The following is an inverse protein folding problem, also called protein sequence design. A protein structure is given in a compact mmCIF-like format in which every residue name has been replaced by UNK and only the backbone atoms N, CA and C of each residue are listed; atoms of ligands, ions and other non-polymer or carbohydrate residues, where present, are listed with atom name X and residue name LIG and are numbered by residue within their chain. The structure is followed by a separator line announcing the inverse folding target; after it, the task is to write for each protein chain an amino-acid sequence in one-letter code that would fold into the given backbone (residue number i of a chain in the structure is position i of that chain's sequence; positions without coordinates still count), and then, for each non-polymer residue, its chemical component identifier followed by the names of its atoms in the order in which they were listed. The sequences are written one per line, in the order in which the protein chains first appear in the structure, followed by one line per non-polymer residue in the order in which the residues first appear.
data_IF_993158543780
#
_entry.id   IF_993158543780
#
_cell.length_a   1.000
_cell.length_b   1.000
_cell.length_c   1.000
_cell.angle_alpha   90.00
_cell.angle_beta   90.00
_cell.angle_gamma   90.00
#
_symmetry.space_group_name_H-M   'P 1'
#
loop_
_entity.id
_entity.type
_entity.pdbx_description
1 polymer ?
#
# COMPACT_ATOMS: atom_id res chain seq x y z
N UNK A 1 -7.32 1.29 5.64
CA UNK A 1 -7.15 1.70 7.23
C UNK A 1 -7.86 0.41 8.37
N UNK A 2 -8.11 -0.83 8.08
CA UNK A 2 -8.27 -1.74 9.46
C UNK A 2 -7.17 -2.26 9.57
N UNK A 3 -6.37 -3.13 8.68
CA UNK A 3 -5.19 -3.31 9.02
C UNK A 3 -4.04 -2.18 9.59
N UNK A 4 -4.12 -1.26 9.17
CA UNK A 4 -2.97 -0.03 9.84
C UNK A 4 -3.36 0.17 11.36
N UNK A 5 -4.50 0.28 11.43
CA UNK A 5 -4.87 0.92 12.97
C UNK A 5 -4.70 -0.78 13.78
N UNK A 6 -4.77 -2.10 13.48
CA UNK A 6 -4.46 -2.99 14.27
C UNK A 6 -2.44 -3.26 14.35
N UNK A 7 -2.51 -3.08 13.66
CA UNK A 7 -1.13 -2.92 13.06
C UNK A 7 0.05 -1.98 14.03
N UNK A 8 -0.99 -0.65 14.02
CA UNK A 8 -0.25 0.53 14.63
C UNK A 8 0.93 1.37 13.37
N UNK A 9 0.33 0.81 12.25
CA UNK A 9 1.46 1.52 11.34
C UNK A 9 0.96 2.89 11.11
N UNK A 10 1.45 3.69 10.28
CA UNK A 10 1.32 5.25 9.91
C UNK A 10 0.51 5.08 9.21
N UNK A 11 -0.55 5.50 9.22
CA UNK A 11 -1.84 5.04 8.08
C UNK A 11 -1.63 6.27 7.37
N UNK A 12 -1.05 6.87 7.53
CA UNK A 12 -0.56 8.27 6.24
C UNK A 12 0.02 7.58 4.87
N UNK A 13 1.10 7.17 4.87
CA UNK A 13 1.96 5.84 4.89
C UNK A 13 1.25 4.93 3.80
N UNK A 14 0.22 4.07 4.84
CA UNK A 14 -0.60 3.51 4.18
C UNK A 14 -1.37 3.48 2.80
N UNK A 15 -2.08 4.75 3.00
CA UNK A 15 -3.21 5.37 2.55
C UNK A 15 -2.30 5.96 1.02
N UNK A 16 -0.85 6.61 1.12
CA UNK A 16 -0.44 7.12 -0.34
C UNK A 16 0.39 5.88 -0.58
N UNK A 17 0.56 5.08 -0.32
CA UNK A 17 1.49 3.83 -0.94
C UNK A 17 0.36 3.06 -1.76
N UNK A 18 -0.97 3.08 -1.44
CA UNK A 18 -2.23 2.78 -2.13
C UNK A 18 -2.48 3.65 -3.19
N UNK A 19 -1.99 4.72 -3.34
CA UNK A 19 -2.06 5.38 -4.51
C UNK A 19 -1.35 5.43 -5.65
N UNK A 20 -0.08 4.93 -4.79
CA UNK A 20 1.41 5.04 -5.50
C UNK A 20 2.29 3.58 -6.21
N UNK A 21 2.49 2.75 -5.31
CA UNK A 21 2.66 1.54 -5.73
C UNK A 21 2.74 0.74 -6.95
N UNK A 22 1.21 1.23 -7.74
CA UNK A 22 0.94 0.03 -8.83
C UNK A 22 0.70 1.85 -10.02
N UNK A 23 0.91 3.07 -9.46
CA UNK A 23 0.32 3.91 -10.51
C UNK A 23 0.90 4.12 -11.77
N UNK A 24 2.27 3.29 -12.18
CA UNK A 24 3.22 3.49 -13.09
C UNK A 24 3.44 1.73 -13.49
N UNK A 25 2.49 1.05 -13.25
CA UNK A 25 2.64 -0.16 -14.10
C UNK A 25 2.02 0.08 -15.38
N UNK A 26 2.86 -1.01 -16.29
CA UNK A 26 2.75 -0.39 -17.81
C UNK A 26 2.40 -1.72 -18.07
N UNK A 27 2.07 -2.87 -18.09
CA UNK A 27 1.41 -3.94 -18.03
C UNK A 27 1.04 -4.94 -16.92
N UNK A 28 -0.04 -6.13 -16.82
CA UNK A 28 -0.41 -7.31 -16.00
C UNK A 28 0.57 -8.48 -16.08
N UNK A 29 1.58 -8.11 -16.87
CA UNK A 29 2.63 -9.35 -16.33
C UNK A 29 3.78 -9.16 -15.78
N UNK A 30 5.19 -9.06 -16.33
CA UNK A 30 6.46 -9.03 -15.63
C UNK A 30 6.81 -7.26 -16.10
N UNK A 31 6.55 -6.90 -15.04
CA UNK A 31 7.19 -5.50 -14.85
C UNK A 31 7.77 -4.85 -13.51
N UNK A 32 9.00 -5.93 -13.57
CA UNK A 32 9.51 -5.43 -11.83
C UNK A 32 9.89 -4.40 -11.40
N UNK A 33 9.61 -3.35 -12.34
CA UNK A 33 10.31 -1.76 -11.86
C UNK A 33 8.73 -0.92 -11.74
N UNK A 34 7.82 -1.54 -11.70
CA UNK A 34 6.10 -0.58 -11.54
C UNK A 34 6.90 0.08 -10.12
N UNK A 35 6.81 -0.73 -8.57
CA UNK A 35 7.18 0.41 -7.29
C UNK A 35 8.07 1.51 -7.77
N UNK A 36 9.35 0.90 -8.18
CA UNK A 36 10.44 2.09 -8.13
C UNK A 36 9.59 3.22 -8.93
N UNK A 37 8.98 3.00 -10.47
CA UNK A 37 8.35 4.16 -11.09
C UNK A 37 7.36 4.64 -10.12
N UNK A 38 6.67 3.77 -9.41
CA UNK A 38 5.54 4.94 -8.64
C UNK A 38 6.04 5.47 -7.57
N UNK A 39 7.28 5.32 -6.84
CA UNK A 39 7.93 5.78 -6.28
C UNK A 39 8.48 7.27 -6.62
N UNK A 40 9.25 7.09 -7.59
CA UNK A 40 9.87 8.27 -8.18
C UNK A 40 8.63 9.11 -8.51
N UNK A 41 7.43 9.13 -9.10
CA UNK A 41 5.95 9.86 -8.85
C UNK A 41 5.38 10.47 -7.74
N UNK A 42 5.96 10.05 -6.85
CA UNK A 42 5.41 10.44 -5.28
C UNK A 42 6.36 11.21 -5.54
N UNK A 43 7.69 11.01 -5.83
CA UNK A 43 8.95 12.13 -5.44
C UNK A 43 8.78 13.28 -5.82
N UNK A 44 8.58 13.07 -7.23
CA UNK A 44 8.24 14.49 -8.11
C UNK A 44 6.27 15.39 -7.68
N UNK A 45 5.35 14.90 -7.29
CA UNK A 45 4.40 15.45 -6.85
C UNK A 45 4.34 16.11 -5.60
N UNK A 46 5.31 15.04 -4.04
CA UNK A 46 5.66 15.68 -3.23
C UNK A 46 5.83 17.00 -3.01
N UNK A 47 6.51 17.89 -3.41
CA UNK A 47 6.77 19.53 -3.38
C UNK A 47 5.07 20.27 -2.96
N UNK A 48 4.94 19.77 -4.77
CA UNK A 48 3.15 20.36 -5.05
C UNK A 48 1.85 19.45 -4.57
N UNK A 49 2.33 18.49 -3.89
CA UNK A 49 0.58 18.09 -3.60
C UNK A 49 0.41 17.62 -2.18
N UNK A 50 1.81 16.92 -1.78
CA UNK A 50 1.59 16.29 -0.07
C UNK A 50 2.45 17.03 0.73
N UNK A 51 2.21 18.37 1.20
CA UNK A 51 2.68 19.61 1.82
C UNK A 51 2.45 18.77 3.21
N UNK A 52 2.18 18.21 3.47
CA UNK A 52 1.98 17.24 5.37
C UNK A 52 2.79 16.24 5.02
N UNK A 53 3.32 15.75 4.23
CA UNK A 53 4.25 14.53 4.21
C UNK A 53 5.53 14.85 4.75
N UNK A 54 5.99 14.10 5.91
CA UNK A 54 7.29 14.42 6.58
C UNK A 54 8.64 14.08 6.04
N UNK A 55 9.32 13.97 6.45
CA UNK A 55 10.99 13.22 5.35
C UNK A 55 10.64 12.19 5.66
N UNK A 56 10.67 11.26 7.17
CA UNK A 56 10.54 9.90 7.49
C UNK A 56 9.33 9.62 6.92
N UNK A 57 8.08 9.81 7.01
CA UNK A 57 6.69 9.51 6.17
C UNK A 57 7.23 8.75 4.86
N UNK A 58 7.63 10.14 3.93
CA UNK A 58 8.53 10.21 2.55
C UNK A 58 9.36 8.66 2.31
N UNK A 59 10.53 8.78 3.39
CA UNK A 59 11.14 7.72 3.41
C UNK A 59 10.28 6.17 2.77
N UNK A 60 9.98 5.94 4.27
CA UNK A 60 8.80 5.05 4.00
C UNK A 60 7.77 4.66 3.18
N UNK A 61 7.67 5.41 3.07
CA UNK A 61 6.20 5.39 1.45
C UNK A 61 7.18 5.15 0.04
N UNK A 62 8.27 5.49 0.17
CA UNK A 62 9.42 5.38 -1.23
C UNK A 62 10.09 3.98 -1.10
N UNK A 63 10.25 3.61 0.24
CA UNK A 63 10.39 2.42 0.39
C UNK A 63 9.71 1.17 0.26
N UNK A 64 8.50 2.07 0.76
CA UNK A 64 7.24 0.70 0.54
C UNK A 64 7.18 0.26 -0.96
N UNK A 65 6.80 1.24 -1.56
CA UNK A 65 6.60 1.46 -3.31
C UNK A 65 7.88 0.52 -3.61
N UNK A 66 9.22 0.94 -4.05
CA UNK A 66 10.41 0.26 -4.14
C UNK A 66 10.82 -1.22 -3.97
N UNK A 67 10.27 -1.52 -2.85
CA UNK A 67 10.14 -2.93 -2.13
C UNK A 67 9.12 -4.27 -2.48
N UNK A 68 7.97 -3.92 -2.85
CA UNK A 68 6.42 -4.76 -2.60
C UNK A 68 6.60 -5.64 -3.10
N UNK A 69 7.36 -5.76 -4.35
CA UNK A 69 7.45 -7.14 -5.16
C UNK A 69 8.77 -7.92 -4.97
N UNK A 70 10.17 -7.23 -4.37
CA UNK A 70 11.00 -7.17 -4.28
C UNK A 70 11.40 -8.07 -2.96
N UNK A 71 10.98 -7.74 -1.85
CA UNK A 71 10.96 -8.37 -0.57
C UNK A 71 10.12 -8.86 -0.05
N UNK A 72 10.66 -10.12 0.90
CA UNK A 72 9.47 -10.75 1.39
C UNK A 72 8.98 -10.25 3.09
N UNK A 73 10.02 -9.42 3.81
CA UNK A 73 9.15 -8.54 4.90
C UNK A 73 10.62 -7.41 4.70
N UNK A 74 10.10 -6.36 5.99
CA UNK A 74 11.06 -5.35 5.82
C UNK A 74 10.66 -5.18 7.57
N UNK A 75 12.04 -3.88 8.05
CA UNK A 75 11.93 -4.43 9.60
C UNK A 75 11.14 -3.35 10.28
N UNK A 76 10.48 -2.41 9.33
CA UNK A 76 9.50 -1.20 9.84
C UNK A 76 7.93 -1.87 9.55
N UNK A 77 7.59 -1.71 10.40
CA UNK A 77 6.32 -2.08 10.58
C UNK A 77 5.26 -1.56 9.69
N UNK A 78 5.23 -0.03 9.49
CA UNK A 78 4.80 0.38 8.13
C UNK A 78 4.40 -0.02 7.01
N UNK A 79 6.01 0.03 6.29
CA UNK A 79 6.57 -0.95 5.09
C UNK A 79 5.62 -2.20 5.21
N UNK A 80 6.16 -3.24 6.21
CA UNK A 80 5.58 -4.22 6.16
C UNK A 80 3.76 -4.17 6.15
N UNK A 81 2.79 -3.23 6.78
CA UNK A 81 1.34 -2.92 6.28
C UNK A 81 0.83 -3.00 5.31
N UNK A 82 1.63 -2.13 4.33
CA UNK A 82 1.80 -1.90 3.32
C UNK A 82 2.21 -2.97 2.30
N UNK A 83 2.95 -3.89 2.42
CA UNK A 83 3.30 -5.17 2.13
C UNK A 83 2.01 -5.97 2.01
N UNK A 84 1.27 -6.16 2.95
CA UNK A 84 0.19 -6.84 3.58
C UNK A 84 -1.03 -6.30 2.71
N UNK A 85 -0.93 -5.07 3.01
CA UNK A 85 -2.51 -4.52 2.19
C UNK A 85 -2.35 -4.78 0.69
N UNK A 86 -1.21 -4.70 -0.33
CA UNK A 86 -1.14 -5.46 -1.24
C UNK A 86 -1.54 -6.45 -1.86
N UNK A 87 -0.78 -7.40 -1.00
CA UNK A 87 -1.25 -9.03 -0.91
C UNK A 87 -2.64 -9.54 -0.88
N UNK A 88 -3.29 -8.98 0.23
CA UNK A 88 -4.39 -9.05 0.84
C UNK A 88 -5.52 -8.44 -0.15
N UNK A 89 -5.16 -7.66 -1.22
CA UNK A 89 -5.80 -6.69 -2.40
C UNK A 89 -6.21 -8.20 -3.40
N UNK A 90 -5.02 -9.00 -2.82
CA UNK A 90 -5.37 -10.25 -4.59
C UNK A 90 -6.51 -10.89 -4.62
N UNK A 91 -7.49 -10.46 -4.13
CA UNK A 91 -8.82 -10.98 -4.82
C UNK A 91 -9.37 -10.94 -5.93
N UNK A 92 -8.86 -9.67 -6.04
CA UNK A 92 -9.61 -8.63 -7.28
C UNK A 92 -9.18 -9.62 -8.57
N UNK A 93 -8.13 -9.92 -8.72
CA UNK A 93 -7.07 -11.13 -9.66
C UNK A 93 -7.59 -12.66 -8.83
N UNK A 94 -8.52 -12.82 -8.65
CA UNK A 94 -8.66 -14.13 -8.46
C UNK A 94 -7.59 -15.18 -7.85
N UNK A 95 -7.20 -14.22 -6.57
CA UNK A 95 -6.22 -14.87 -5.93
C UNK A 95 -6.67 -15.06 -4.33
N UNK A 96 -6.99 -15.69 -3.78
CA UNK A 96 -6.47 -15.76 -2.80
C UNK A 96 -5.30 -15.63 -1.23
N UNK A 97 -5.39 -14.72 -0.65
CA UNK A 97 -4.08 -14.38 -0.07
C UNK A 97 -3.73 -15.86 0.91
N UNK A 98 -2.57 -16.25 0.69
CA UNK A 98 -1.66 -17.38 1.85
C UNK A 98 -1.19 -16.44 2.95
N UNK A 99 -1.20 -17.07 3.58
CA UNK A 99 -0.77 -16.29 5.39
C UNK A 99 0.64 -16.07 4.97
N UNK A 100 1.51 -17.55 4.66
CA UNK A 100 2.78 -17.30 4.32
C UNK A 100 3.66 -16.25 3.63
N UNK A 101 2.78 -15.31 2.81
CA UNK A 101 3.17 -14.14 1.95
C UNK A 101 3.09 -13.04 2.69
N UNK A 102 2.62 -13.01 4.21
CA UNK A 102 1.69 -11.83 4.94
C UNK A 102 3.30 -11.75 5.84
N UNK A 103 3.51 -10.38 6.01
CA UNK A 103 4.21 -9.83 7.25
C UNK A 103 4.17 -10.26 9.01
N UNK A 104 3.20 -9.07 8.51
CA UNK A 104 2.32 -9.16 9.88
C UNK A 104 1.35 -10.07 10.24
N UNK A 105 0.84 -10.20 12.21
CA UNK A 105 0.42 -11.51 12.87
C UNK A 105 -1.01 -10.92 12.51
N UNK A 106 -1.27 -9.59 12.31
CA UNK A 106 -2.75 -9.27 11.99
C UNK A 106 -3.22 -9.05 10.97
N UNK A 107 -2.32 -9.06 9.87
CA UNK A 107 -2.78 -10.17 8.63
C UNK A 107 -3.17 -11.27 8.11
N UNK A 108 -2.04 -12.12 8.94
CA UNK A 108 -2.14 -13.36 8.57
C UNK A 108 -3.01 -14.18 9.36
N UNK A 109 -3.91 -13.50 10.17
CA UNK A 109 -5.49 -13.44 10.87
C UNK A 109 -6.23 -14.35 9.71
N UNK A 110 -7.27 -15.29 9.96
CA UNK A 110 -8.00 -16.12 8.92
C UNK A 110 -9.41 -15.33 9.13
N UNK A 111 -9.23 -13.92 9.45
CA UNK A 111 -10.30 -13.07 9.93
C UNK A 111 -10.08 -11.47 8.92
N UNK A 112 -8.52 -11.34 9.00
CA UNK A 112 -8.56 -10.35 8.14
C UNK A 112 -8.17 -10.70 6.42
N UNK A 113 -7.93 -11.96 6.49
CA UNK A 113 -7.76 -12.46 5.22
C UNK A 113 -9.22 -12.55 4.96
N UNK A 114 -10.16 -13.22 5.25
CA UNK A 114 -11.53 -13.63 4.62
C UNK A 114 -12.35 -12.09 4.80
N UNK A 115 -12.08 -11.15 5.39
CA UNK A 115 -12.54 -9.74 5.41
C UNK A 115 -12.23 -8.82 3.93
N UNK A 116 -10.58 -9.03 3.81
CA UNK A 116 -9.91 -8.12 2.57
C UNK A 116 -10.51 -8.96 1.37
N UNK A 117 -10.41 -10.61 1.38
CA UNK A 117 -10.52 -11.39 0.29
C UNK A 117 -12.30 -10.75 -0.02
N UNK A 118 -12.80 -10.93 0.26
CA UNK A 118 -14.38 -10.60 0.31
C UNK A 118 -14.75 -8.99 -0.28
N UNK A 119 -13.95 -8.06 0.02
CA UNK A 119 -14.13 -6.43 -0.13
C UNK A 119 -12.92 -6.40 -1.86
N UNK A 120 -12.10 -7.06 -1.80
CA UNK A 120 -11.24 -7.20 -3.04
C UNK A 120 -12.08 -7.78 -4.29
N UNK A 121 -13.15 -8.81 -3.96
CA UNK A 121 -13.63 -9.77 -5.37
C UNK A 121 -14.93 -8.71 -5.39
N UNK A 122 -15.36 -8.10 -4.73
CA UNK A 122 -16.67 -6.92 -4.54
C UNK A 122 -16.19 -5.78 -5.54
N UNK A 123 -14.87 -5.41 -5.25
CA UNK A 123 -13.98 -4.24 -6.43
C UNK A 123 -14.07 -2.65 -4.96
N UNK A 124 -14.24 -2.95 -4.15
CA UNK A 124 -14.93 -2.11 -2.91
C UNK A 124 -13.44 -1.09 -2.31
N UNK A 125 -14.23 0.25 -3.19
CA UNK A 125 -12.72 1.23 -3.28
C UNK A 125 -13.46 1.93 -1.97
N UNK A 126 -12.61 2.19 -1.02
CA UNK A 126 -12.59 3.04 0.24
C UNK A 126 -13.15 4.62 0.07
N UNK A 127 -14.62 4.90 0.68
CA UNK A 127 -14.39 6.39 0.35
C UNK A 127 -13.52 6.83 1.42
N UNK A 128 -12.82 8.76 0.51
CA UNK A 128 -12.24 9.40 1.06
C UNK A 128 -10.96 9.12 0.90
N UNK A 129 -10.46 8.29 -0.13
CA UNK A 129 -9.17 7.69 -0.18
C UNK A 129 -8.11 8.77 0.14
N UNK A 130 -7.97 9.90 -0.39
CA UNK A 130 -7.40 11.03 0.01
C UNK A 130 -7.30 11.81 0.85
N UNK A 131 -7.73 11.60 2.24
CA UNK A 131 -8.35 12.09 3.10
C UNK A 131 -8.02 13.64 3.02
N UNK A 132 -7.08 14.02 4.22
CA UNK A 132 -6.84 15.57 4.11
C UNK A 132 -5.18 15.45 3.58
N UNK A 133 -4.82 14.20 2.89
CA UNK A 133 -3.45 14.03 2.50
C UNK A 133 -3.17 14.84 1.13
N UNK A 134 -3.72 15.45 0.28
CA UNK A 134 -3.81 16.25 -0.86
C UNK A 134 -4.90 17.46 -0.89
N UNK A 135 -4.04 18.83 -0.70
CA UNK A 135 -5.00 19.93 -1.10
C UNK A 135 -5.96 19.94 -1.77
N UNK A 136 -7.26 19.97 -1.63
CA UNK A 136 -8.13 20.77 -3.11
C UNK A 136 -7.53 22.14 -3.35
N UNK A 137 -6.89 21.93 -4.21
CA UNK A 137 -5.71 23.20 -4.75
C UNK A 137 -7.18 23.94 -5.43
N UNK A 138 -7.52 25.30 -4.69
CA UNK A 138 -8.83 25.93 -5.43
C UNK A 138 -8.93 26.83 -6.89
#
# INVERSE_FOLDING_TARGET
MKLSRQTGANQHVVQLFSLFHDSRRFNEHLDSHHGPRGAELASQLREAHLPLLTDEEFDLLHMACCLHTQAATHENITVQTCFDADRLDLGRVGKVPDPEYLCTDAAKSEEMIAWAYQRSIQGVVPDNVLGRSILQVG
#
